data_IF_482021570764
#
_entry.id   IF_482021570764
#
_cell.length_a   1.000
_cell.length_b   1.000
_cell.length_c   1.000
_cell.angle_alpha   90.00
_cell.angle_beta   90.00
_cell.angle_gamma   90.00
#
_symmetry.space_group_name_H-M   'P 1'
#
loop_
_entity.id
_entity.type
_entity.pdbx_description
1 polymer ?
#
# COMPACT_ATOMS: atom_id res chain seq x y z
N UNK A 1 14.60 -1.01 -17.06
CA UNK A 1 15.34 0.17 -16.44
C UNK A 1 16.28 -0.26 -15.57
N UNK A 2 17.66 -0.90 -16.25
CA UNK A 2 18.49 -1.09 -14.82
C UNK A 2 19.44 -0.19 -15.24
N UNK A 3 19.26 1.02 -14.34
CA UNK A 3 20.68 1.92 -13.88
C UNK A 3 21.05 0.95 -12.56
N UNK A 4 22.17 0.42 -12.71
CA UNK A 4 22.80 0.32 -11.58
C UNK A 4 23.77 1.17 -10.98
N UNK A 5 23.06 1.87 -9.91
CA UNK A 5 23.69 2.52 -8.51
C UNK A 5 24.34 1.72 -8.17
N UNK A 6 25.80 2.05 -8.39
CA UNK A 6 26.65 1.33 -7.15
C UNK A 6 26.87 2.31 -5.92
N UNK A 7 26.63 1.82 -4.89
CA UNK A 7 26.99 2.31 -3.48
C UNK A 7 27.77 1.44 -2.56
N UNK A 8 29.27 1.21 -2.31
CA UNK A 8 29.89 0.51 -1.67
C UNK A 8 29.86 -0.75 -1.55
N UNK A 9 30.17 -1.16 -2.84
CA UNK A 9 30.33 -2.78 -3.12
C UNK A 9 29.21 -3.26 -3.33
N UNK A 10 27.95 -3.05 -3.41
CA UNK A 10 27.08 -3.97 -3.47
C UNK A 10 26.02 -3.47 -4.23
N UNK A 11 26.31 -3.71 -5.75
CA UNK A 11 25.61 -3.96 -6.98
C UNK A 11 23.96 -4.33 -6.78
N UNK A 12 23.08 -3.01 -6.27
CA UNK A 12 21.94 -3.51 -5.97
C UNK A 12 21.29 -2.60 -6.95
N UNK A 13 20.12 -3.30 -7.62
CA UNK A 13 19.42 -2.64 -9.00
C UNK A 13 18.18 -1.77 -8.26
N UNK A 14 18.20 -0.60 -8.79
CA UNK A 14 17.68 0.53 -8.01
C UNK A 14 16.23 0.07 -7.78
N UNK A 15 15.62 -0.91 -8.48
CA UNK A 15 14.30 -1.94 -8.02
C UNK A 15 13.83 -2.08 -6.83
N UNK A 16 15.37 -2.92 -6.19
CA UNK A 16 15.50 -3.41 -4.42
C UNK A 16 15.57 -2.03 -3.12
N UNK A 17 15.76 -0.86 -3.92
CA UNK A 17 15.68 0.22 -3.36
C UNK A 17 14.25 1.23 -3.13
N UNK A 18 13.86 1.21 -4.77
CA UNK A 18 13.01 1.94 -4.83
C UNK A 18 11.32 0.80 -3.92
N UNK A 19 11.37 -0.09 -4.10
CA UNK A 19 10.33 -1.08 -3.57
C UNK A 19 10.18 -0.87 -2.13
N UNK A 20 11.20 -0.44 -0.96
CA UNK A 20 11.10 -0.34 0.11
C UNK A 20 10.97 0.78 0.84
N UNK A 21 11.53 2.26 -0.40
CA UNK A 21 11.01 3.04 -0.29
C UNK A 21 9.30 3.76 -0.47
N UNK A 22 9.07 2.94 -1.42
CA UNK A 22 7.96 3.23 -1.50
C UNK A 22 6.57 2.66 -0.87
N UNK A 23 6.75 1.15 -0.52
CA UNK A 23 6.32 0.88 0.66
C UNK A 23 5.98 1.64 2.00
N UNK A 24 7.14 2.16 2.11
CA UNK A 24 7.27 3.04 3.15
C UNK A 24 6.34 4.61 3.31
N UNK A 25 6.57 4.81 2.15
CA UNK A 25 5.45 6.10 1.75
C UNK A 25 4.10 5.60 1.67
N UNK A 26 3.81 4.54 1.41
CA UNK A 26 2.37 4.31 0.93
C UNK A 26 1.76 3.83 2.65
N UNK A 27 2.44 3.02 3.31
CA UNK A 27 2.17 2.65 4.87
C UNK A 27 2.11 4.18 5.67
N UNK A 28 3.22 4.94 5.27
CA UNK A 28 2.77 6.32 6.04
C UNK A 28 1.62 6.99 5.72
N UNK A 29 1.44 7.20 4.52
CA UNK A 29 0.17 7.70 4.14
C UNK A 29 -1.44 7.27 4.96
N UNK A 30 -0.93 5.91 4.78
CA UNK A 30 -2.31 5.33 5.28
C UNK A 30 -2.01 5.65 6.90
N UNK A 31 -1.40 5.44 7.47
CA UNK A 31 -1.06 5.29 8.95
C UNK A 31 -1.54 7.24 9.11
N UNK A 32 -1.45 8.08 7.93
CA UNK A 32 -1.81 9.34 8.76
C UNK A 32 -3.26 9.20 8.28
N UNK A 33 -4.00 8.90 7.50
CA UNK A 33 -4.99 8.85 6.88
C UNK A 33 -5.76 7.73 8.47
N UNK A 34 -5.66 7.11 8.98
CA UNK A 34 -5.53 6.42 9.73
C UNK A 34 -6.13 7.53 11.10
N UNK A 35 -4.54 8.04 11.57
CA UNK A 35 -4.32 8.48 12.98
C UNK A 35 -5.14 10.20 13.02
N UNK A 36 -4.69 11.19 11.63
CA UNK A 36 -5.33 12.41 11.40
C UNK A 36 -6.12 12.88 11.20
N UNK A 37 -7.37 11.93 10.02
CA UNK A 37 -8.67 11.81 9.91
C UNK A 37 -9.68 11.91 10.41
N UNK A 38 -10.94 12.46 10.33
CA UNK A 38 -11.71 12.66 10.47
C UNK A 38 -12.47 10.68 10.32
N UNK A 39 -12.07 10.33 9.65
CA UNK A 39 -12.50 9.26 8.85
C UNK A 39 -11.80 7.85 9.74
N UNK A 40 -10.56 8.30 10.26
CA UNK A 40 -9.95 7.74 11.04
C UNK A 40 -10.35 6.99 12.21
N UNK A 41 -11.13 8.15 13.18
CA UNK A 41 -11.97 8.03 14.29
C UNK A 41 -13.47 7.35 14.32
N UNK A 42 -13.95 7.39 13.10
CA UNK A 42 -14.86 6.60 12.66
C UNK A 42 -14.66 5.07 12.38
N UNK A 43 -13.69 4.87 11.67
CA UNK A 43 -13.24 3.34 11.42
C UNK A 43 -12.32 2.64 12.54
N UNK A 44 -12.13 3.46 13.68
CA UNK A 44 -11.23 2.49 15.29
C UNK A 44 -13.04 2.63 16.13
N UNK A 45 -14.22 3.62 15.80
CA UNK A 45 -14.94 3.36 16.34
C UNK A 45 -16.10 2.12 15.98
N UNK A 46 -16.08 2.24 14.57
CA UNK A 46 -16.68 1.26 13.87
C UNK A 46 -15.87 -0.57 14.56
N UNK A 47 -14.51 -0.16 14.84
CA UNK A 47 -14.33 -1.33 15.26
C UNK A 47 -14.48 -2.23 16.76
N UNK A 48 -15.25 -0.98 17.28
CA UNK A 48 -15.82 -1.29 18.51
C UNK A 48 -17.20 -2.26 18.63
N UNK A 49 -18.14 -1.20 17.87
CA UNK A 49 -19.47 -1.46 17.99
C UNK A 49 -20.09 -0.97 16.57
N UNK A 50 -20.39 -1.26 15.18
CA UNK A 50 -21.19 -0.85 14.07
C UNK A 50 -22.36 -0.66 14.48
N UNK A 51 -23.29 -1.41 15.39
CA UNK A 51 -24.71 -0.85 15.68
C UNK A 51 -24.79 0.60 16.17
N UNK A 52 -23.87 0.92 17.42
CA UNK A 52 -23.84 1.97 18.44
C UNK A 52 -23.10 2.74 16.76
N UNK A 53 -22.32 2.40 16.24
CA UNK A 53 -22.16 4.15 15.59
C UNK A 53 -23.14 4.00 14.40
N UNK A 54 -23.33 3.21 14.42
CA UNK A 54 -24.93 4.30 13.21
C UNK A 54 -26.29 4.27 13.56
N UNK A 55 -26.07 4.18 15.31
CA UNK A 55 -26.95 5.12 16.23
C UNK A 55 -26.82 6.33 16.57
N UNK A 56 -25.30 6.46 16.48
CA UNK A 56 -24.85 7.86 16.55
C UNK A 56 -24.88 8.85 15.06
N UNK A 57 -25.80 8.00 14.47
CA UNK A 57 -25.78 9.05 12.74
C UNK A 57 -24.83 8.92 11.74
N UNK A 58 -23.88 8.08 12.26
CA UNK A 58 -22.55 7.52 11.20
C UNK A 58 -23.30 6.73 10.34
N UNK A 59 -22.82 6.70 8.87
CA UNK A 59 -23.36 5.55 8.02
C UNK A 59 -21.92 4.60 8.05
N UNK A 60 -22.41 3.63 9.08
CA UNK A 60 -21.19 2.72 8.72
C UNK A 60 -20.76 1.48 7.61
N UNK A 61 -21.68 1.31 6.82
CA UNK A 61 -21.44 1.00 5.32
C UNK A 61 -20.96 2.07 4.69
N UNK A 62 -20.90 3.25 4.53
CA UNK A 62 -19.65 4.03 3.79
C UNK A 62 -18.49 4.18 4.29
N UNK A 63 -18.06 3.54 5.59
CA UNK A 63 -16.53 3.92 6.02
C UNK A 63 -16.30 2.54 5.71
N UNK A 64 -17.24 1.49 6.11
CA UNK A 64 -16.48 0.25 5.46
C UNK A 64 -16.61 0.11 3.93
N UNK A 65 -17.35 0.62 2.95
CA UNK A 65 -16.90 0.38 1.81
C UNK A 65 -15.42 1.37 1.50
N UNK A 66 -15.10 2.68 2.02
CA UNK A 66 -13.62 2.80 1.89
C UNK A 66 -12.69 2.49 2.52
N UNK A 67 -12.80 2.09 3.61
CA UNK A 67 -12.12 0.97 4.01
C UNK A 67 -11.33 0.05 3.26
N UNK A 68 -12.34 -0.72 2.55
CA UNK A 68 -12.65 -1.67 1.39
C UNK A 68 -11.79 -1.25 -0.27
N UNK A 69 -12.27 -0.06 0.03
CA UNK A 69 -11.84 0.88 -1.70
C UNK A 69 -10.10 0.76 -1.20
N UNK A 70 -9.62 1.47 -0.44
CA UNK A 70 -8.22 1.93 0.38
C UNK A 70 -7.63 0.67 0.37
N UNK A 71 -8.30 -0.63 0.76
CA UNK A 71 -7.22 -1.88 0.66
C UNK A 71 -7.26 -2.27 -0.65
N UNK A 72 -8.06 -2.67 -1.17
CA UNK A 72 -8.32 -3.34 -2.94
C UNK A 72 -7.14 -1.94 -3.58
N UNK A 73 -7.10 -1.01 -3.62
CA UNK A 73 -6.01 -0.12 -4.28
C UNK A 73 -4.43 -0.49 -3.76
N UNK A 74 -5.03 -0.45 -2.43
CA UNK A 74 -3.22 -1.02 -1.85
C UNK A 74 -2.88 -2.29 -2.75
N UNK A 75 -3.73 -3.12 -2.25
CA UNK A 75 -3.22 -4.65 -2.99
C UNK A 75 -3.14 -4.57 -4.65
N UNK A 76 -3.77 -3.45 -5.44
CA UNK A 76 -3.33 -3.40 -6.55
C UNK A 76 -2.21 -2.69 -7.20
N UNK A 77 -2.19 -1.18 -5.98
CA UNK A 77 -0.42 -1.10 -6.49
C UNK A 77 0.80 -1.85 -6.18
N UNK A 78 0.61 -2.61 -5.06
CA UNK A 78 1.64 -3.63 -4.58
C UNK A 78 1.58 -5.03 -5.41
N UNK A 79 0.72 -5.35 -6.38
CA UNK A 79 0.77 -6.38 -7.85
C UNK A 79 1.58 -5.37 -8.46
N UNK A 80 0.86 -4.29 -9.09
CA UNK A 80 1.79 -3.43 -10.14
C UNK A 80 3.70 -3.45 -9.57
N UNK A 81 3.37 -3.27 -8.98
CA UNK A 81 5.11 -3.00 -8.32
C UNK A 81 5.62 -4.44 -8.46
N UNK A 82 4.71 -5.45 -7.41
CA UNK A 82 5.93 -6.50 -7.95
C UNK A 82 5.63 -6.91 -9.43
N UNK A 83 5.18 -7.00 -10.22
CA UNK A 83 4.82 -7.18 -11.96
C UNK A 83 6.42 -6.47 -12.06
N UNK A 84 6.31 -5.07 -12.07
CA UNK A 84 7.70 -4.16 -12.32
C UNK A 84 8.82 -4.71 -12.06
N UNK A 85 8.53 -5.24 -10.85
CA UNK A 85 10.36 -5.19 -10.22
C UNK A 85 11.06 -6.63 -10.44
N UNK A 86 10.06 -7.99 -9.90
CA UNK A 86 10.00 -9.33 -10.55
C UNK A 86 10.00 -9.81 -11.70
N UNK A 87 8.86 -9.36 -12.59
CA UNK A 87 8.98 -9.84 -13.86
C UNK A 87 9.23 -8.48 -14.99
N UNK A 88 10.37 -7.87 -14.27
CA UNK A 88 11.61 -7.04 -15.64
C UNK A 88 11.98 -8.53 -16.16
N UNK A 89 11.18 -9.09 -17.31
CA UNK A 89 11.54 -10.08 -17.92
C UNK A 89 12.91 -9.67 -18.72
N UNK A 90 13.67 -10.13 -18.36
CA UNK A 90 15.05 -10.27 -18.90
C UNK A 90 15.25 -11.35 -20.35
N UNK A 91 15.33 -10.76 -21.15
CA UNK A 91 15.13 -11.70 -22.43
C UNK A 91 16.09 -12.88 -22.81
N UNK A 92 16.91 -12.86 -21.35
CA UNK A 92 17.44 -13.98 -21.54
C UNK A 92 16.72 -15.27 -20.16
N UNK A 93 15.58 -15.26 -19.69
CA UNK A 93 15.14 -16.05 -18.92
C UNK A 93 14.83 -17.40 -19.00
N UNK A 94 14.69 -17.73 -20.08
CA UNK A 94 14.28 -18.90 -21.25
C UNK A 94 15.75 -19.21 -22.14
N UNK A 95 16.74 -18.86 -22.18
CA UNK A 95 17.99 -19.24 -22.47
C UNK A 95 19.53 -19.85 -21.67
N UNK A 96 18.98 -21.23 -21.64
CA UNK A 96 19.96 -21.79 -20.73
C UNK A 96 19.84 -22.59 -19.21
#
# INVERSE_FOLDING_TARGET
FETLVSIGGVSTTLGSLLVPLVTLVVMLGVLFILYKSKYGIAIRALAFDIQTVNLMGINANRIIAIVFALGSALAALAGIFWSSNYYSAYPTMGTL
#
